data_IF_383869448843
#
_entry.id   IF_383869448843
#
_cell.length_a   1.000
_cell.length_b   1.000
_cell.length_c   1.000
_cell.angle_alpha   90.00
_cell.angle_beta   90.00
_cell.angle_gamma   90.00
#
_symmetry.space_group_name_H-M   'P 1'
#
loop_
_entity.id
_entity.type
_entity.pdbx_description
1 polymer ?
#
# COMPACT_ATOMS: atom_id res chain seq x y z
N UNK A 1 47.33 9.76 1.83
CA UNK A 1 46.29 10.86 2.20
C UNK A 1 44.72 10.39 1.63
N UNK A 2 43.71 10.56 1.58
CA UNK A 2 42.50 10.49 1.56
C UNK A 2 41.65 9.68 1.39
N UNK A 3 40.87 9.79 2.33
CA UNK A 3 39.85 8.83 2.56
C UNK A 3 38.45 8.76 2.35
N UNK A 4 37.94 8.97 0.94
CA UNK A 4 36.69 9.59 0.56
C UNK A 4 35.77 8.04 0.84
N UNK A 5 34.99 7.80 1.95
CA UNK A 5 34.07 7.39 2.11
C UNK A 5 32.82 6.28 1.53
N UNK A 6 33.34 4.99 1.99
CA UNK A 6 32.26 4.08 1.52
C UNK A 6 30.80 4.57 1.13
N UNK A 7 30.33 4.92 0.46
CA UNK A 7 29.01 5.39 0.05
C UNK A 7 28.08 4.75 0.71
N UNK A 8 27.31 5.25 2.16
CA UNK A 8 26.07 4.43 2.46
C UNK A 8 25.16 3.65 1.60
N UNK A 9 25.21 2.56 0.71
CA UNK A 9 24.29 2.01 -0.16
C UNK A 9 23.69 1.14 0.34
N UNK A 10 22.86 1.53 1.45
CA UNK A 10 21.76 0.43 1.42
C UNK A 10 20.70 0.87 3.01
N UNK A 11 19.46 1.22 3.02
CA UNK A 11 18.54 0.31 2.71
C UNK A 11 17.24 0.58 1.37
N UNK A 12 17.22 0.65 0.36
CA UNK A 12 16.31 1.20 -0.80
C UNK A 12 14.98 0.08 -0.74
N UNK A 13 15.39 -0.91 -0.43
CA UNK A 13 14.38 -2.33 -0.34
C UNK A 13 13.53 -1.78 0.54
N UNK A 14 13.68 -1.76 2.21
CA UNK A 14 12.87 -1.42 3.23
C UNK A 14 11.83 -0.35 2.46
N UNK A 15 12.50 0.48 2.56
CA UNK A 15 11.77 2.05 2.06
C UNK A 15 10.63 1.74 0.82
N UNK A 16 11.22 1.13 -0.33
CA UNK A 16 10.58 0.77 -1.28
C UNK A 16 9.23 0.00 -0.50
N UNK A 17 9.23 -0.78 0.15
CA UNK A 17 8.34 -1.82 1.01
C UNK A 17 7.44 -0.94 1.88
N UNK A 18 7.75 -0.30 2.64
CA UNK A 18 7.22 1.26 3.06
C UNK A 18 6.04 1.80 2.03
N UNK A 19 6.75 2.10 1.34
CA UNK A 19 5.83 3.05 0.26
C UNK A 19 5.23 2.45 -0.26
N UNK A 20 4.94 1.47 -0.65
CA UNK A 20 4.33 0.38 -1.28
C UNK A 20 2.79 -0.18 -0.14
N UNK A 21 3.33 -0.36 0.95
CA UNK A 21 2.68 -0.55 1.69
C UNK A 21 1.87 0.57 2.21
N UNK A 22 2.45 2.02 2.19
CA UNK A 22 1.71 3.64 1.97
C UNK A 22 0.40 3.20 1.50
N UNK A 23 1.14 3.26 -0.25
CA UNK A 23 0.31 3.46 -1.31
C UNK A 23 -0.93 2.22 -0.53
N UNK A 24 -1.06 0.97 -0.49
CA UNK A 24 -1.58 0.09 -0.50
C UNK A 24 -2.78 0.67 0.26
N UNK A 25 -2.41 1.18 1.85
CA UNK A 25 -3.27 1.65 3.08
C UNK A 25 -4.46 2.52 2.53
N UNK A 26 -3.96 3.74 1.78
CA UNK A 26 -4.73 4.59 1.08
C UNK A 26 -5.73 4.09 -0.17
N UNK A 27 -5.21 3.38 -0.74
CA UNK A 27 -5.99 2.80 -1.98
C UNK A 27 -7.15 2.14 -1.04
N UNK A 28 -6.83 1.23 -0.02
CA UNK A 28 -7.78 1.15 1.08
C UNK A 28 -8.57 1.66 1.07
N UNK A 29 -8.61 2.68 2.05
CA UNK A 29 -8.71 3.56 2.92
C UNK A 29 -9.80 4.47 1.67
N UNK A 30 -9.55 4.76 0.69
CA UNK A 30 -9.94 5.01 -0.47
C UNK A 30 -11.22 4.40 -1.13
N UNK A 31 -11.36 2.74 -1.20
CA UNK A 31 -12.09 2.19 -1.39
C UNK A 31 -13.42 2.24 -0.45
N UNK A 32 -12.69 2.36 1.26
CA UNK A 32 -13.78 1.72 2.24
C UNK A 32 -14.79 3.24 2.37
N UNK A 33 -13.90 4.37 1.93
CA UNK A 33 -14.51 5.70 2.02
C UNK A 33 -15.85 5.77 0.99
N UNK A 34 -15.72 5.96 -0.22
CA UNK A 34 -16.15 5.36 -1.44
C UNK A 34 -17.32 4.65 -1.85
N UNK A 35 -17.06 3.33 -1.07
CA UNK A 35 -17.95 2.25 -0.64
C UNK A 35 -19.11 2.92 0.24
N UNK A 36 -18.55 3.30 1.22
CA UNK A 36 -19.49 4.36 2.35
C UNK A 36 -20.32 5.27 1.69
N UNK A 37 -19.98 5.89 1.23
CA UNK A 37 -20.60 6.94 0.51
C UNK A 37 -21.86 6.61 -0.66
N UNK A 38 -21.28 5.62 -1.22
CA UNK A 38 -22.55 4.97 -2.00
C UNK A 38 -23.49 4.04 -1.25
N UNK A 39 -23.24 3.34 0.14
CA UNK A 39 -24.42 2.15 0.02
C UNK A 39 -24.08 2.48 1.68
N UNK A 40 -23.43 2.73 2.11
CA UNK A 40 -23.47 3.30 3.82
C UNK A 40 -24.91 4.36 4.41
N UNK A 41 -25.51 5.00 4.01
CA UNK A 41 -26.90 5.18 4.29
C UNK A 41 -28.48 5.33 4.01
N UNK A 42 -29.05 4.64 4.97
CA UNK A 42 -30.46 4.83 4.75
C UNK A 42 -31.00 6.42 5.34
N UNK A 43 -30.55 6.97 5.00
CA UNK A 43 -30.38 8.56 5.62
C UNK A 43 -31.38 9.81 5.02
N UNK A 44 -32.76 9.61 4.83
CA UNK A 44 -33.52 10.74 4.38
C UNK A 44 -32.83 11.24 2.98
N UNK A 45 -34.17 11.20 2.02
CA UNK A 45 -34.48 11.97 0.96
C UNK A 45 -33.87 13.42 1.32
N UNK A 46 -32.73 13.86 0.59
CA UNK A 46 -32.77 15.30 0.45
C UNK A 46 -33.35 15.59 -0.93
N UNK A 47 -34.13 16.11 -1.02
CA UNK A 47 -34.71 16.69 -2.35
C UNK A 47 -33.45 18.02 -2.50
N UNK A 48 -32.92 17.61 -3.24
CA UNK A 48 -31.75 18.79 -3.34
C UNK A 48 -31.49 19.12 -5.07
N UNK A 49 -31.72 20.14 -5.35
CA UNK A 49 -31.62 20.64 -7.17
C UNK A 49 -30.28 20.28 -7.62
N UNK A 50 -29.17 20.54 -6.40
CA UNK A 50 -27.60 20.54 -6.78
C UNK A 50 -27.66 19.19 -7.72
N UNK A 51 -26.99 18.74 -8.63
CA UNK A 51 -26.65 17.69 -9.32
C UNK A 51 -26.32 16.46 -8.09
N UNK A 52 -26.61 15.42 -8.13
CA UNK A 52 -25.95 14.44 -6.85
C UNK A 52 -24.46 13.82 -7.54
N UNK A 53 -23.85 13.68 -6.92
CA UNK A 53 -22.64 13.08 -6.94
C UNK A 53 -23.11 11.55 -7.34
N UNK A 54 -22.88 10.98 -8.41
CA UNK A 54 -23.44 9.61 -8.62
C UNK A 54 -22.28 8.88 -7.87
N UNK A 55 -22.16 8.79 -6.72
CA UNK A 55 -21.06 7.81 -5.55
C UNK A 55 -20.86 6.27 -6.68
N UNK A 56 -22.55 5.86 -6.66
CA UNK A 56 -22.59 4.36 -7.04
C UNK A 56 -22.24 4.05 -8.14
N UNK A 57 -21.97 4.90 -9.45
CA UNK A 57 -20.74 4.99 -10.42
C UNK A 57 -19.60 5.18 -10.69
N UNK A 58 -19.46 5.84 -9.54
CA UNK A 58 -17.66 6.06 -8.91
C UNK A 58 -17.60 5.12 -8.17
N UNK A 59 -18.39 4.34 -7.42
CA UNK A 59 -17.91 3.31 -6.55
C UNK A 59 -17.74 1.70 -8.32
N UNK A 60 -18.38 1.92 -8.47
CA UNK A 60 -18.33 0.43 -9.13
C UNK A 60 -17.13 0.45 -10.11
N UNK A 61 -16.58 1.58 -10.93
CA UNK A 61 -15.85 2.06 -11.79
C UNK A 61 -14.08 1.91 -10.95
N UNK A 62 -14.57 3.16 -9.79
CA UNK A 62 -13.24 3.42 -9.23
C UNK A 62 -12.79 2.10 -7.72
N UNK A 63 -13.71 1.41 -7.50
CA UNK A 63 -13.61 0.65 -6.59
C UNK A 63 -12.88 -0.48 -7.01
N UNK A 64 -12.93 -1.34 -7.93
CA UNK A 64 -12.10 -2.64 -8.98
C UNK A 64 -10.50 -2.12 -8.45
N UNK A 65 -10.44 -0.63 -9.50
CA UNK A 65 -9.47 -0.38 -9.66
C UNK A 65 -8.23 -0.49 -8.23
N UNK A 66 -8.89 0.50 -7.42
CA UNK A 66 -8.31 0.57 -6.00
C UNK A 66 -8.66 -0.74 -5.19
N UNK A 67 -9.40 -1.57 -5.71
CA UNK A 67 -9.25 -2.94 -4.57
C UNK A 67 -7.68 -3.56 -5.44
N UNK A 68 -7.66 -3.80 -6.63
CA UNK A 68 -6.36 -4.43 -7.42
C UNK A 68 -5.01 -3.83 -6.93
N UNK A 69 -5.64 -2.53 -7.07
CA UNK A 69 -3.85 -1.52 -6.68
C UNK A 69 -3.76 -1.87 -5.23
N UNK A 70 -4.27 -1.58 -4.37
CA UNK A 70 -4.68 -2.06 -2.65
C UNK A 70 -3.76 -3.84 -2.61
N UNK A 71 -4.29 -4.52 -3.20
CA UNK A 71 -4.08 -6.15 -3.30
C UNK A 71 -2.69 -6.10 -3.60
N UNK A 72 -2.20 -5.96 -5.32
CA UNK A 72 -0.91 -6.01 -5.69
C UNK A 72 0.17 -5.14 -4.55
N UNK A 73 -0.29 -4.09 -4.29
CA UNK A 73 0.85 -3.43 -3.42
C UNK A 73 0.83 -3.52 -1.73
N UNK A 74 0.00 -4.83 -1.88
CA UNK A 74 0.29 -5.23 -0.34
C UNK A 74 1.25 -6.63 -0.41
N UNK A 75 0.54 -7.13 -1.48
CA UNK A 75 1.63 -8.42 -2.12
C UNK A 75 3.01 -7.94 -2.10
N UNK A 76 3.25 -6.88 -2.85
CA UNK A 76 4.11 -6.65 -3.26
C UNK A 76 5.45 -6.06 -1.93
N UNK A 77 4.76 -5.15 -0.68
CA UNK A 77 5.23 -4.73 0.40
C UNK A 77 5.86 -6.14 1.39
N UNK A 78 5.01 -6.94 0.93
CA UNK A 78 4.77 -8.15 1.92
C UNK A 78 6.28 -9.14 1.35
N UNK A 79 6.31 -9.19 -0.21
CA UNK A 79 7.57 -9.99 -0.97
C UNK A 79 8.57 -9.30 -0.04
N UNK A 80 8.82 -7.92 -0.84
CA UNK A 80 9.84 -7.04 -0.50
C UNK A 80 10.06 -7.10 1.15
N UNK A 81 9.40 -6.95 2.23
CA UNK A 81 9.52 -7.19 3.47
C UNK A 81 10.55 -8.54 3.71
N UNK A 82 9.88 -9.57 3.42
CA UNK A 82 10.50 -11.44 3.22
C UNK A 82 11.60 -11.06 2.79
N UNK A 83 11.72 -11.12 1.56
CA UNK A 83 13.20 -10.63 1.00
C UNK A 83 14.00 -9.97 2.32
N UNK A 84 13.68 -8.83 2.30
CA UNK A 84 14.85 -8.14 3.76
C UNK A 84 15.03 -9.26 4.78
N UNK A 85 13.60 -9.80 4.99
CA UNK A 85 14.10 -10.50 6.26
C UNK A 85 14.74 -12.09 6.20
N UNK A 86 14.81 -12.58 5.13
CA UNK A 86 15.11 -13.48 4.59
C UNK A 86 16.97 -13.52 4.79
N UNK A 87 17.39 -12.25 3.82
CA UNK A 87 18.64 -11.91 3.80
C UNK A 87 19.56 -11.55 5.21
N UNK A 88 18.70 -10.80 5.69
CA UNK A 88 19.30 -10.81 7.48
C UNK A 88 19.01 -11.84 8.07
N UNK A 89 18.06 -12.62 7.94
CA UNK A 89 18.47 -14.34 8.64
C UNK A 89 19.30 -14.72 7.87
N UNK A 90 20.20 -15.08 6.70
CA UNK A 90 20.96 -16.17 5.97
C UNK A 90 22.63 -15.00 6.32
N UNK A 91 22.29 -13.73 6.41
CA UNK A 91 24.02 -13.11 7.05
C UNK A 91 23.79 -13.16 8.63
N UNK A 92 22.77 -13.95 9.00
CA UNK A 92 23.14 -13.89 10.95
C UNK A 92 23.24 -15.33 10.82
N UNK A 93 23.76 -16.51 9.77
CA UNK A 93 24.00 -17.74 9.99
C UNK A 93 25.38 -17.45 10.62
N UNK A 94 25.74 -18.16 11.80
CA UNK A 94 26.99 -18.39 12.13
C UNK A 94 27.73 -19.58 11.17
N UNK A 95 28.82 -19.29 10.97
CA UNK A 95 29.76 -20.17 10.00
C UNK A 95 30.19 -21.09 11.11
N UNK A 96 29.24 -22.61 11.64
CA UNK A 96 30.23 -22.98 12.30
C UNK A 96 31.12 -23.73 11.57
N UNK A 97 32.12 -22.89 12.24
CA UNK A 97 33.74 -23.62 11.62
C UNK A 97 33.72 -25.08 12.24
N UNK A 98 34.05 -25.86 11.19
CA UNK A 98 34.01 -26.79 11.30
C UNK A 98 35.74 -27.14 10.91
#
# INVERSE_FOLDING_TARGET
>A
MDASKPGRSRPRLGRVAVVFGVVGVVAYGAAALIHWKAFGSPGSARYSTEPLIDWFSIAFVAGPVLVVTAGVSLVTALALSLVVLVRWAVARRPTRAS
#
